data_IF_717930877573
#
_entry.id   IF_717930877573
#
_cell.length_a   1.000
_cell.length_b   1.000
_cell.length_c   1.000
_cell.angle_alpha   90.00
_cell.angle_beta   90.00
_cell.angle_gamma   90.00
#
_symmetry.space_group_name_H-M   'P 1'
#
loop_
_entity.id
_entity.type
_entity.pdbx_description
1 polymer ?
#
# COMPACT_ATOMS: atom_id res chain seq x y z
N UNK A 1 -17.17 -6.05 23.37
CA UNK A 1 -17.91 -6.22 21.82
C UNK A 1 -18.25 -4.87 21.67
N UNK A 2 -19.12 -4.49 21.96
CA UNK A 2 -20.07 -3.05 21.98
C UNK A 2 -19.00 -2.15 21.25
N UNK A 3 -17.84 -1.98 21.42
CA UNK A 3 -16.70 -0.76 21.67
C UNK A 3 -16.00 -0.79 20.71
N UNK A 4 -15.63 -2.36 20.23
CA UNK A 4 -14.52 -2.44 18.95
C UNK A 4 -15.63 -2.72 17.81
N UNK A 5 -16.77 -2.80 18.11
CA UNK A 5 -18.17 -2.23 16.20
C UNK A 5 -17.96 -1.06 16.18
N UNK A 6 -17.73 -0.40 17.69
CA UNK A 6 -17.46 1.26 17.21
C UNK A 6 -16.47 2.07 16.82
N UNK A 7 -15.13 1.36 16.93
CA UNK A 7 -13.91 2.03 16.09
C UNK A 7 -14.03 1.91 14.73
N UNK A 8 -14.86 0.71 14.35
CA UNK A 8 -15.19 0.69 12.89
C UNK A 8 -15.95 1.27 12.20
N UNK A 9 -17.00 1.63 13.17
CA UNK A 9 -18.25 2.30 12.91
C UNK A 9 -18.08 3.63 12.70
N UNK A 10 -16.90 4.18 13.79
CA UNK A 10 -16.39 5.61 13.71
C UNK A 10 -15.35 5.69 12.72
N UNK A 11 -14.31 5.11 12.06
CA UNK A 11 -14.13 5.19 10.67
C UNK A 11 -15.43 5.07 9.51
N UNK A 12 -15.89 3.94 9.77
CA UNK A 12 -16.77 4.40 8.72
C UNK A 12 -17.92 5.63 8.62
N UNK A 13 -18.25 5.97 10.08
CA UNK A 13 -19.27 7.17 10.03
C UNK A 13 -18.90 8.39 10.15
N UNK A 14 -17.01 8.31 10.12
CA UNK A 14 -16.68 9.79 9.53
C UNK A 14 -16.63 9.81 8.23
N UNK A 15 -16.00 8.23 6.99
CA UNK A 15 -16.33 8.28 6.12
C UNK A 15 -17.70 8.35 5.18
N UNK A 16 -18.75 7.87 6.05
CA UNK A 16 -20.47 7.97 5.11
C UNK A 16 -20.81 9.15 5.49
N UNK A 17 -20.80 10.16 6.24
CA UNK A 17 -21.48 11.90 5.81
C UNK A 17 -20.61 12.49 4.31
N UNK A 18 -20.69 11.75 3.66
CA UNK A 18 -20.39 12.81 2.45
C UNK A 18 -21.39 12.34 1.89
N UNK A 19 -22.24 13.64 1.73
CA UNK A 19 -23.57 12.86 0.55
C UNK A 19 -23.05 13.05 -0.77
N UNK A 20 -23.87 11.72 -1.44
CA UNK A 20 -23.59 10.94 -2.64
C UNK A 20 -24.54 12.29 -3.61
N UNK A 21 -23.44 13.51 -3.71
CA UNK A 21 -23.49 13.71 -5.02
C UNK A 21 -22.32 14.19 -5.61
N UNK A 22 -22.04 13.11 -6.41
CA UNK A 22 -21.60 13.04 -7.49
C UNK A 22 -21.12 14.47 -8.20
N UNK A 23 -20.41 15.61 -7.97
CA UNK A 23 -19.52 16.54 -8.13
C UNK A 23 -18.42 16.13 -8.91
N UNK A 24 -18.71 16.07 -10.17
CA UNK A 24 -17.10 15.53 -11.02
C UNK A 24 -15.94 17.06 -10.99
N UNK A 25 -15.38 16.63 -9.93
CA UNK A 25 -14.06 17.54 -9.78
C UNK A 25 -13.25 17.59 -10.50
N UNK A 26 -12.74 18.62 -10.72
CA UNK A 26 -11.82 18.54 -12.21
C UNK A 26 -10.04 18.09 -11.55
N UNK A 27 -9.13 17.43 -12.54
CA UNK A 27 -8.09 17.22 -11.40
C UNK A 27 -7.02 18.31 -11.84
N UNK A 28 -6.88 19.26 -10.64
CA UNK A 28 -5.97 19.90 -10.70
C UNK A 28 -4.68 20.05 -11.13
N UNK A 29 -5.07 21.01 -11.99
CA UNK A 29 -3.72 21.07 -13.43
C UNK A 29 -2.46 22.44 -12.78
N UNK A 30 -2.57 22.40 -11.45
CA UNK A 30 -1.35 23.34 -10.56
C UNK A 30 -0.39 22.71 -10.11
N UNK A 31 0.70 23.36 -9.60
CA UNK A 31 1.80 22.42 -8.56
C UNK A 31 1.33 22.81 -7.28
N UNK A 32 0.28 22.00 -6.59
CA UNK A 32 -0.23 21.80 -4.90
C UNK A 32 1.01 21.95 -4.22
N UNK A 33 1.37 22.25 -3.27
CA UNK A 33 2.49 22.06 -2.01
C UNK A 33 2.18 20.88 -1.94
N UNK A 34 2.46 20.38 -1.47
CA UNK A 34 2.63 18.91 -0.07
C UNK A 34 1.27 18.67 0.79
N UNK A 35 0.05 18.00 -0.04
CA UNK A 35 -1.01 18.19 1.01
C UNK A 35 -0.35 16.78 1.58
N UNK A 36 -1.57 16.61 3.23
CA UNK A 36 -1.49 15.71 3.97
C UNK A 36 -2.25 15.11 3.71
N UNK A 37 -2.33 13.52 3.32
CA UNK A 37 -2.75 12.49 2.93
C UNK A 37 -4.46 13.03 3.46
N UNK A 38 -5.44 13.08 2.96
CA UNK A 38 -6.42 13.32 2.88
C UNK A 38 -7.40 12.44 3.81
N UNK A 39 -7.52 11.47 3.28
CA UNK A 39 -7.81 9.85 4.46
C UNK A 39 -7.48 10.23 5.86
N UNK A 40 -6.14 10.41 5.87
CA UNK A 40 -5.33 10.22 7.41
C UNK A 40 -5.61 11.46 7.92
N UNK A 41 -5.53 12.57 6.99
CA UNK A 41 -6.05 13.95 7.86
C UNK A 41 -7.31 14.12 8.46
N UNK A 42 -7.95 13.30 7.69
CA UNK A 42 -9.52 13.72 8.27
C UNK A 42 -9.68 12.92 9.80
N UNK A 43 -8.93 11.50 10.24
CA UNK A 43 -8.74 10.87 11.17
C UNK A 43 -7.97 11.63 12.17
N UNK A 44 -6.58 11.92 11.67
CA UNK A 44 -5.46 12.72 12.83
C UNK A 44 -6.04 13.79 13.77
N UNK A 45 -7.06 14.67 12.53
CA UNK A 45 -7.73 15.49 13.52
C UNK A 45 -8.61 15.78 14.04
N UNK A 46 -9.46 14.24 14.42
CA UNK A 46 -10.52 13.69 15.07
C UNK A 46 -9.49 13.67 16.43
N UNK A 47 -10.11 14.07 17.51
CA UNK A 47 -9.69 14.46 18.87
C UNK A 47 -10.20 13.37 19.73
N UNK A 48 -11.01 12.43 19.61
CA UNK A 48 -11.50 11.18 20.06
C UNK A 48 -10.37 10.08 19.43
N UNK A 49 -9.60 10.22 18.49
CA UNK A 49 -9.18 9.13 17.58
C UNK A 49 -7.61 9.10 18.44
N UNK A 50 -7.06 10.68 18.26
CA UNK A 50 -6.12 10.90 19.49
C UNK A 50 -5.88 10.31 21.23
N UNK A 51 -7.31 10.46 21.34
CA UNK A 51 -7.51 9.72 22.63
C UNK A 51 -7.71 8.31 22.88
N UNK A 52 -7.94 7.87 21.69
CA UNK A 52 -8.04 6.56 21.37
C UNK A 52 -6.23 5.39 21.14
N UNK A 53 -5.77 6.32 20.31
CA UNK A 53 -4.27 6.59 19.98
C UNK A 53 -3.62 6.55 21.24
N UNK A 54 -3.51 7.25 22.19
CA UNK A 54 -3.24 7.88 23.60
C UNK A 54 -3.02 6.36 24.46
N UNK A 55 -4.68 6.22 24.77
CA UNK A 55 -5.11 5.07 25.44
C UNK A 55 -4.36 3.98 24.98
N UNK A 56 -4.31 3.40 23.89
CA UNK A 56 -3.63 2.54 23.50
C UNK A 56 -2.53 2.23 23.38
N UNK A 57 -1.80 3.42 22.98
CA UNK A 57 -0.35 3.34 23.23
C UNK A 57 0.38 3.48 24.57
N UNK A 58 -0.21 3.91 25.55
CA UNK A 58 0.31 4.22 27.36
C UNK A 58 -0.16 2.68 27.49
N UNK A 59 -1.00 1.92 27.60
CA UNK A 59 -1.06 0.29 28.06
C UNK A 59 0.01 -0.84 26.74
N UNK A 60 0.71 -0.34 25.87
CA UNK A 60 1.86 -1.15 25.24
C UNK A 60 2.90 -1.00 25.92
N UNK A 61 3.59 -2.13 26.01
CA UNK A 61 4.71 -2.45 26.10
C UNK A 61 5.65 -2.19 25.07
N UNK A 62 6.87 -2.03 24.87
CA UNK A 62 7.73 -1.62 23.83
C UNK A 62 7.93 -2.66 22.91
N UNK A 63 7.98 -4.01 23.27
CA UNK A 63 7.44 -5.45 22.35
C UNK A 63 6.36 -5.58 21.56
N UNK A 64 5.49 -5.10 22.40
CA UNK A 64 3.84 -5.00 21.48
C UNK A 64 3.83 -3.72 20.53
N UNK A 65 4.50 -2.52 20.92
CA UNK A 65 4.36 -1.43 20.17
C UNK A 65 5.54 -1.52 18.70
N UNK A 66 6.40 -2.42 18.58
CA UNK A 66 7.48 -2.92 18.02
C UNK A 66 6.39 -3.91 17.10
N UNK A 67 5.44 -5.10 17.60
CA UNK A 67 4.61 -5.45 16.54
C UNK A 67 3.88 -5.27 16.07
N UNK A 68 3.21 -3.62 16.34
CA UNK A 68 2.55 -2.73 15.45
C UNK A 68 2.82 -2.53 14.01
N UNK A 69 4.63 -2.78 13.94
CA UNK A 69 4.90 -2.49 12.92
C UNK A 69 4.99 -3.07 11.75
N UNK A 70 4.64 -4.27 11.66
CA UNK A 70 4.73 -5.59 11.09
C UNK A 70 3.46 -5.75 10.32
N UNK A 71 3.14 -5.91 9.52
CA UNK A 71 2.41 -6.56 8.62
C UNK A 71 2.87 -8.06 8.10
N UNK A 72 1.84 -9.34 8.71
CA UNK A 72 2.42 -10.60 8.52
C UNK A 72 1.79 -11.52 7.33
N UNK A 73 1.98 -12.06 6.23
CA UNK A 73 1.91 -12.56 5.72
C UNK A 73 1.56 -13.84 5.74
N UNK A 74 -0.14 -14.62 5.96
CA UNK A 74 -0.72 -15.96 6.05
C UNK A 74 -1.54 -16.61 4.77
N UNK A 75 -1.49 -17.71 4.69
CA UNK A 75 -2.42 -18.15 3.42
C UNK A 75 -3.88 -18.29 4.30
N UNK A 76 -4.59 -18.32 3.46
CA UNK A 76 -6.57 -18.21 3.66
C UNK A 76 -6.44 -19.54 3.93
N UNK A 77 -6.13 -20.57 4.57
CA UNK A 77 -6.29 -22.05 5.06
C UNK A 77 -6.40 -22.41 6.27
N UNK A 78 -7.91 -22.93 6.50
CA UNK A 78 -8.18 -23.27 7.56
C UNK A 78 -7.78 -24.49 8.55
N UNK A 79 -6.65 -24.87 8.02
CA UNK A 79 -6.02 -26.07 9.01
C UNK A 79 -5.27 -26.10 10.27
N UNK A 80 -5.16 -26.67 11.34
CA UNK A 80 -4.74 -26.55 12.36
C UNK A 80 -3.33 -25.74 12.27
N UNK A 81 -2.34 -25.88 11.54
CA UNK A 81 -1.49 -25.80 11.17
C UNK A 81 -1.22 -24.00 10.98
N UNK A 82 -1.85 -23.58 10.00
CA UNK A 82 -2.02 -21.85 9.94
C UNK A 82 -2.89 -21.69 11.08
N UNK A 83 -3.76 -22.18 11.29
CA UNK A 83 -4.76 -21.28 12.52
C UNK A 83 -3.86 -21.40 14.08
N UNK A 84 -2.49 -22.16 13.99
CA UNK A 84 -1.91 -22.36 15.30
C UNK A 84 -0.65 -20.85 14.72
N UNK A 85 -0.50 -20.83 13.63
CA UNK A 85 0.21 -19.82 13.26
C UNK A 85 -0.63 -18.16 13.59
N UNK A 86 -1.93 -18.24 12.96
CA UNK A 86 -2.41 -17.35 12.95
C UNK A 86 -2.73 -16.65 14.72
N UNK A 87 -2.83 -17.56 15.53
CA UNK A 87 -2.46 -17.57 17.13
C UNK A 87 -1.60 -16.50 17.04
N UNK A 88 -0.36 -17.50 16.80
CA UNK A 88 1.21 -17.12 17.32
C UNK A 88 1.46 -15.97 16.84
N UNK A 89 0.74 -15.33 15.60
CA UNK A 89 1.19 -14.47 15.28
C UNK A 89 0.18 -13.28 15.74
N UNK A 90 -1.12 -13.28 15.93
CA UNK A 90 -1.73 -12.28 16.04
C UNK A 90 -1.82 -11.93 17.55
N UNK A 91 -1.86 -12.82 18.87
CA UNK A 91 -1.64 -12.94 19.85
C UNK A 91 -0.24 -12.73 20.49
N UNK A 92 0.53 -13.65 20.35
CA UNK A 92 1.82 -13.92 20.88
C UNK A 92 2.88 -12.57 20.23
N UNK A 93 2.87 -12.36 19.24
CA UNK A 93 3.95 -11.07 18.46
C UNK A 93 2.66 -9.86 18.25
N UNK A 94 1.77 -9.70 18.69
CA UNK A 94 0.91 -8.35 18.52
C UNK A 94 1.16 -7.78 16.88
N UNK A 95 1.25 -8.42 15.95
CA UNK A 95 1.29 -7.90 15.09
C UNK A 95 0.16 -6.63 14.51
N UNK A 96 0.38 -5.63 14.10
CA UNK A 96 -0.47 -4.52 13.66
C UNK A 96 -1.28 -4.72 12.37
N UNK A 97 -1.06 -5.56 11.65
CA UNK A 97 -1.47 -5.97 10.03
C UNK A 97 -1.20 -7.57 9.67
N UNK A 98 -2.04 -8.33 8.49
CA UNK A 98 -1.81 -9.14 8.30
C UNK A 98 -2.22 -9.02 6.54
N UNK A 99 -1.59 -9.98 5.84
CA UNK A 99 -1.77 -10.10 4.20
C UNK A 99 -1.70 -11.18 4.04
N UNK A 100 -3.14 -11.24 3.20
CA UNK A 100 -3.73 -12.90 2.88
C UNK A 100 -2.92 -13.14 1.36
N UNK A 101 -2.57 -14.19 1.11
CA UNK A 101 -1.87 -14.80 0.15
C UNK A 101 -2.75 -15.50 -0.28
N UNK A 102 -2.90 -16.07 -1.78
CA UNK A 102 -3.82 -16.34 -2.66
C UNK A 102 -4.35 -17.39 -1.71
N UNK A 103 -6.12 -17.47 -2.42
CA UNK A 103 -6.37 -18.60 -1.68
C UNK A 103 -8.16 -18.72 -2.03
N UNK A 104 -8.96 -19.23 -1.43
CA UNK A 104 -10.27 -19.02 -0.92
C UNK A 104 -10.65 -17.78 -0.71
N UNK A 105 -11.67 -17.28 -1.01
CA UNK A 105 -12.60 -15.82 -0.48
C UNK A 105 -13.04 -16.05 0.99
N UNK A 106 -13.96 -17.29 0.81
CA UNK A 106 -14.34 -17.91 2.33
C UNK A 106 -13.42 -17.86 2.85
N UNK A 107 -12.44 -18.78 3.13
CA UNK A 107 -11.37 -19.01 3.90
C UNK A 107 -10.43 -17.46 4.76
N UNK A 108 -10.28 -16.50 3.96
CA UNK A 108 -9.98 -15.38 4.44
C UNK A 108 -10.88 -14.71 4.85
N UNK A 109 -12.19 -14.26 4.76
CA UNK A 109 -13.23 -13.41 5.59
C UNK A 109 -13.48 -14.42 6.79
N UNK A 110 -13.05 -16.03 7.08
CA UNK A 110 -13.15 -16.73 8.71
C UNK A 110 -12.00 -16.86 9.00
N UNK A 111 -11.16 -16.45 8.24
CA UNK A 111 -9.53 -16.07 9.19
C UNK A 111 -9.75 -15.25 9.33
N UNK A 112 -10.00 -13.96 8.71
CA UNK A 112 -9.93 -12.48 9.17
C UNK A 112 -10.95 -12.53 10.87
N UNK A 113 -11.76 -13.04 10.61
CA UNK A 113 -13.14 -12.67 11.66
C UNK A 113 -12.16 -13.32 13.24
N UNK A 114 -11.48 -14.61 12.50
CA UNK A 114 -10.85 -14.82 13.71
C UNK A 114 -9.69 -14.10 14.48
N UNK A 115 -9.36 -13.89 13.21
CA UNK A 115 -7.88 -12.80 13.68
C UNK A 115 -8.79 -11.57 14.34
N UNK A 116 -9.07 -10.90 14.22
CA UNK A 116 -10.11 -10.13 14.53
C UNK A 116 -10.34 -10.12 15.79
N UNK A 117 -11.08 -11.30 16.34
CA UNK A 117 -11.46 -11.34 18.05
C UNK A 117 -10.74 -11.97 18.56
N UNK A 118 -9.18 -12.13 18.19
CA UNK A 118 -8.11 -12.39 19.15
C UNK A 118 -7.35 -11.10 19.54
N UNK A 119 -7.07 -9.77 18.75
CA UNK A 119 -6.31 -8.99 18.62
C UNK A 119 -6.88 -8.12 19.66
N UNK A 120 -5.69 -7.51 20.56
CA UNK A 120 -6.20 -6.35 21.46
C UNK A 120 -6.70 -5.64 20.96
N UNK A 121 -6.00 -4.73 19.66
CA UNK A 121 -6.01 -3.97 18.49
C UNK A 121 -6.38 -4.31 17.16
N UNK A 122 -7.20 -3.37 16.92
CA UNK A 122 -7.97 -3.91 15.70
C UNK A 122 -6.79 -3.99 14.26
N UNK A 123 -6.68 -5.16 13.97
CA UNK A 123 -5.57 -5.55 13.17
C UNK A 123 -5.97 -4.70 11.61
N UNK A 124 -4.93 -4.19 10.76
CA UNK A 124 -4.55 -3.66 9.55
C UNK A 124 -4.91 -5.09 8.27
N UNK A 125 -5.74 -5.50 7.83
CA UNK A 125 -6.05 -6.26 6.79
C UNK A 125 -5.87 -5.56 5.82
N UNK A 126 -4.82 -5.91 4.73
CA UNK A 126 -3.94 -5.45 3.79
C UNK A 126 -4.05 -6.60 2.81
N UNK A 127 -4.19 -6.26 1.50
CA UNK A 127 -4.61 -6.80 0.20
C UNK A 127 -3.70 -6.35 -0.98
N UNK A 128 -3.13 -7.27 -1.89
CA UNK A 128 -2.65 -7.31 -3.25
C UNK A 128 -4.02 -7.01 -4.39
N UNK A 129 -4.57 -6.19 -4.20
CA UNK A 129 -5.90 -5.93 -5.49
C UNK A 129 -4.97 -5.20 -6.60
N UNK A 130 -4.00 -5.11 -7.36
CA UNK A 130 -3.71 -4.47 -8.24
C UNK A 130 -5.13 -4.52 -9.19
N UNK A 131 -5.37 -5.75 -9.93
CA UNK A 131 -6.83 -5.57 -10.84
C UNK A 131 -7.69 -6.19 -10.23
N UNK A 132 -8.19 -6.09 -9.09
CA UNK A 132 -9.07 -6.67 -8.19
C UNK A 132 -8.97 -7.92 -7.63
N UNK A 133 -9.67 -8.24 -6.32
CA UNK A 133 -9.74 -9.59 -5.80
C UNK A 133 -9.26 -10.73 -6.25
N UNK A 134 -9.63 -11.06 -7.69
CA UNK A 134 -9.64 -12.04 -8.23
C UNK A 134 -7.79 -12.30 -8.61
N UNK A 135 -6.61 -10.94 -8.04
CA UNK A 135 -5.44 -11.32 -8.44
C UNK A 135 -4.91 -12.43 -7.99
N UNK A 136 -5.95 -12.94 -6.10
CA UNK A 136 -5.34 -13.59 -4.54
C UNK A 136 -6.14 -14.72 -4.35
N UNK A 137 -7.50 -13.94 -4.88
CA UNK A 137 -8.87 -14.72 -4.41
C UNK A 137 -9.87 -15.65 -5.33
N UNK A 138 -9.43 -16.54 -5.14
CA UNK A 138 -10.79 -17.14 -6.56
C UNK A 138 -12.24 -17.21 -5.87
N UNK A 139 -13.61 -17.03 -6.71
CA UNK A 139 -14.80 -17.03 -6.24
C UNK A 139 -14.90 -15.36 -6.32
N UNK A 140 -14.13 -14.44 -6.80
CA UNK A 140 -14.44 -12.68 -6.86
C UNK A 140 -14.32 -12.65 -8.64
N UNK A 141 -15.09 -11.47 -8.54
CA UNK A 141 -15.07 -10.91 -9.68
C UNK A 141 -13.58 -10.96 -10.45
N UNK A 142 -13.73 -11.29 -12.27
CA UNK A 142 -12.36 -10.85 -12.96
C UNK A 142 -12.38 -9.79 -13.55
N UNK A 143 -11.11 -8.98 -13.10
CA UNK A 143 -11.09 -7.33 -14.04
C UNK A 143 -9.74 -7.74 -14.84
N UNK A 144 -9.36 -6.60 -16.01
CA UNK A 144 -8.64 -6.79 -16.82
C UNK A 144 -7.29 -6.21 -16.04
N UNK A 145 -6.05 -6.76 -16.43
CA UNK A 145 -4.98 -6.07 -16.47
C UNK A 145 -4.74 -4.40 -16.00
N UNK A 146 -4.02 -3.67 -15.52
CA UNK A 146 -3.67 -2.63 -15.47
C UNK A 146 -3.02 -1.65 -16.88
N UNK A 147 -2.63 -2.66 -18.01
CA UNK A 147 -1.98 -2.21 -18.83
C UNK A 147 -3.51 -1.80 -19.54
N UNK A 148 -4.31 -2.29 -19.54
CA UNK A 148 -5.79 -2.27 -20.69
C UNK A 148 -6.32 -1.52 -19.83
N UNK A 149 -6.77 -1.14 -18.91
CA UNK A 149 -6.79 0.02 -17.78
C UNK A 149 -6.55 1.46 -18.30
N UNK A 150 -4.81 1.28 -18.53
CA UNK A 150 -4.36 2.38 -19.07
C UNK A 150 -4.73 2.92 -20.17
N UNK A 151 -5.46 2.13 -20.83
CA UNK A 151 -6.04 2.51 -22.50
C UNK A 151 -7.29 3.31 -22.50
N UNK A 152 -7.79 3.45 -20.98
CA UNK A 152 -8.88 4.19 -20.96
C UNK A 152 -9.04 5.35 -20.71
N UNK A 153 -9.71 6.46 -21.88
CA UNK A 153 -9.44 7.84 -21.78
C UNK A 153 -10.39 8.44 -21.09
N UNK A 154 -11.35 8.10 -20.03
CA UNK A 154 -11.78 8.62 -19.46
C UNK A 154 -11.95 8.42 -18.28
N UNK A 155 -10.97 9.08 -17.39
CA UNK A 155 -10.71 8.61 -15.94
C UNK A 155 -11.72 8.38 -14.71
N UNK A 156 -12.90 8.65 -14.78
CA UNK A 156 -14.00 8.87 -14.52
C UNK A 156 -14.33 7.06 -14.52
N UNK A 157 -14.31 6.90 -14.77
CA UNK A 157 -14.39 4.74 -15.37
C UNK A 157 -13.52 4.25 -14.21
N UNK A 158 -12.01 4.69 -14.30
CA UNK A 158 -10.95 4.02 -13.22
C UNK A 158 -11.09 4.91 -11.52
N UNK A 159 -11.56 5.66 -12.11
CA UNK A 159 -12.15 6.30 -10.28
C UNK A 159 -13.53 5.19 -10.03
N UNK A 160 -14.16 5.10 -10.62
CA UNK A 160 -15.53 3.89 -10.40
C UNK A 160 -15.10 2.52 -10.03
N UNK A 161 -14.35 2.28 -11.22
CA UNK A 161 -13.65 0.85 -10.69
C UNK A 161 -12.60 1.10 -9.57
N UNK A 162 -12.15 1.94 -8.66
CA UNK A 162 -11.41 2.25 -7.23
C UNK A 162 -12.38 2.11 -6.45
N UNK A 163 -13.69 3.00 -6.54
CA UNK A 163 -14.87 2.74 -6.04
C UNK A 163 -15.73 1.21 -5.67
N UNK A 164 -15.30 0.41 -7.17
CA UNK A 164 -16.06 -0.93 -6.84
C UNK A 164 -15.17 -1.65 -6.07
N UNK A 165 -13.46 -1.72 -6.27
CA UNK A 165 -12.56 -2.16 -5.40
C UNK A 165 -12.23 -2.16 -4.14
N UNK A 166 -13.13 -0.81 -3.20
CA UNK A 166 -13.16 -0.81 -2.45
C UNK A 166 -14.55 -0.95 -1.81
N UNK A 167 -15.43 -1.16 -2.32
CA UNK A 167 -16.58 -1.96 -2.20
C UNK A 167 -16.20 -3.40 -1.86
N UNK A 168 -15.70 -4.30 -2.58
CA UNK A 168 -15.15 -5.61 -2.52
C UNK A 168 -14.05 -5.52 -1.28
N UNK A 169 -13.28 -4.98 -1.36
CA UNK A 169 -12.60 -4.71 0.05
C UNK A 169 -12.87 -4.95 0.93
N UNK A 170 -14.00 -3.95 1.27
CA UNK A 170 -14.93 -3.66 2.69
C UNK A 170 -15.54 -4.88 2.86
N UNK A 171 -16.48 -5.25 1.98
CA UNK A 171 -16.94 -6.41 2.16
C UNK A 171 -16.30 -7.83 2.75
N UNK A 172 -15.04 -8.02 2.63
CA UNK A 172 -13.87 -8.43 3.05
C UNK A 172 -13.29 -8.41 4.06
N UNK A 173 -13.57 -7.14 4.79
CA UNK A 173 -13.07 -7.01 6.09
C UNK A 173 -11.55 -6.19 6.01
N UNK A 174 -10.96 -5.97 4.45
CA UNK A 174 -9.53 -5.47 3.86
C UNK A 174 -9.59 -4.05 4.25
N UNK A 175 -8.58 -3.29 4.67
CA UNK A 175 -8.96 -1.64 4.92
C UNK A 175 -7.83 -0.91 4.26
N UNK A 176 -6.32 -2.01 3.91
CA UNK A 176 -5.10 -1.43 2.93
C UNK A 176 -5.35 -2.07 1.19
N UNK A 177 -5.42 -1.65 0.36
CA UNK A 177 -5.42 -2.57 -0.63
C UNK A 177 -3.82 -1.54 -0.96
N UNK A 178 -3.03 -2.39 -1.54
CA UNK A 178 -0.90 -2.57 -2.39
C UNK A 178 -1.68 -2.44 -3.18
N UNK A 179 -2.32 -1.25 -4.01
CA UNK A 179 -2.58 -0.85 -5.18
C UNK A 179 -2.84 1.09 -5.25
N UNK A 180 -3.18 1.29 -6.35
CA UNK A 180 -2.24 1.17 -7.47
C UNK A 180 -0.92 1.25 -8.12
N UNK A 181 -0.47 0.06 -8.96
CA UNK A 181 0.91 -0.01 -9.43
C UNK A 181 1.40 1.89 -10.31
N UNK A 182 2.19 2.15 -9.57
CA UNK A 182 2.41 3.65 -10.24
C UNK A 182 4.04 3.01 -10.74
N UNK A 183 4.56 2.29 -11.43
CA UNK A 183 5.35 1.97 -11.85
C UNK A 183 5.11 2.41 -13.49
N UNK A 184 6.23 2.82 -14.17
CA UNK A 184 6.19 3.23 -15.89
C UNK A 184 7.01 2.15 -16.54
N UNK A 185 6.09 1.98 -17.48
CA UNK A 185 6.61 0.46 -17.98
C UNK A 185 7.53 0.79 -19.38
N UNK A 186 8.62 1.55 -19.13
CA UNK A 186 9.81 1.59 -19.87
C UNK A 186 10.07 0.25 -21.23
N UNK A 187 10.46 -0.48 -20.15
CA UNK A 187 11.40 -1.68 -21.03
C UNK A 187 10.52 -2.53 -21.21
N UNK A 188 10.28 -2.82 -22.52
CA UNK A 188 9.03 -4.37 -22.78
C UNK A 188 9.46 -5.36 -22.52
N UNK A 189 11.16 -5.29 -21.89
CA UNK A 189 11.56 -6.83 -21.43
C UNK A 189 11.37 -6.71 -19.86
N UNK A 190 11.03 -5.52 -19.08
CA UNK A 190 10.56 -6.23 -17.86
C UNK A 190 9.61 -7.30 -17.03
N UNK A 191 10.56 -7.95 -16.25
CA UNK A 191 9.56 -9.25 -16.21
C UNK A 191 8.93 -9.46 -15.11
N UNK A 192 8.68 -8.25 -14.46
CA UNK A 192 7.93 -7.87 -13.19
C UNK A 192 6.82 -7.20 -13.35
N UNK A 193 6.93 -5.60 -13.62
CA UNK A 193 5.81 -5.15 -14.14
C UNK A 193 4.80 -5.13 -15.13
N UNK A 194 5.63 -5.10 -16.41
CA UNK A 194 5.12 -5.62 -17.87
C UNK A 194 3.46 -4.84 -17.69
N UNK A 195 2.32 -5.96 -18.21
CA UNK A 195 1.05 -5.48 -17.57
C UNK A 195 0.22 -4.91 -16.50
N UNK A 196 1.10 -4.74 -15.45
CA UNK A 196 0.90 -4.46 -14.15
C UNK A 196 0.87 -2.87 -14.08
N UNK A 197 1.62 -2.18 -14.87
CA UNK A 197 1.51 -0.96 -15.22
C UNK A 197 0.53 -0.79 -15.75
N UNK A 198 -0.36 0.72 -15.59
CA UNK A 198 -1.07 1.39 -16.68
C UNK A 198 -0.31 1.70 -17.91
N UNK A 199 1.20 1.77 -17.97
CA UNK A 199 1.11 2.12 -19.58
C UNK A 199 2.48 2.35 -19.48
N UNK A 200 3.50 3.32 -20.68
CA UNK A 200 4.67 3.41 -20.51
C UNK A 200 5.10 5.16 -20.62
N UNK A 201 3.63 5.67 -20.39
CA UNK A 201 3.58 7.63 -20.75
C UNK A 201 3.54 7.60 -18.93
N UNK A 202 4.56 8.52 -18.58
CA UNK A 202 4.46 9.15 -17.47
C UNK A 202 3.41 9.81 -16.50
N UNK A 203 2.66 10.61 -17.61
CA UNK A 203 1.34 11.48 -17.27
C UNK A 203 0.62 10.64 -17.22
N UNK A 204 0.37 9.60 -18.35
CA UNK A 204 -0.92 8.88 -18.33
C UNK A 204 -1.01 7.67 -16.78
N UNK A 205 0.23 7.25 -16.99
CA UNK A 205 0.42 6.35 -15.56
C UNK A 205 -0.15 6.87 -13.99
N UNK A 206 -0.15 8.40 -14.64
CA UNK A 206 -0.36 9.52 -13.14
C UNK A 206 -1.67 9.48 -12.89
N UNK A 207 -2.01 9.92 -13.89
CA UNK A 207 -3.59 10.22 -14.20
C UNK A 207 -4.74 8.86 -13.28
N UNK A 208 -4.01 7.95 -14.20
CA UNK A 208 -5.10 6.34 -13.80
C UNK A 208 -4.26 6.30 -12.62
N UNK A 209 -3.49 6.90 -11.71
CA UNK A 209 -2.99 6.22 -10.22
C UNK A 209 -3.86 6.80 -9.98
N UNK A 210 -3.92 7.91 -9.77
CA UNK A 210 -4.71 9.22 -8.84
C UNK A 210 -6.11 8.87 -9.20
N UNK A 211 -6.65 8.75 -10.41
CA UNK A 211 -8.20 8.25 -10.10
C UNK A 211 -8.42 6.79 -9.57
N UNK A 212 -7.78 6.08 -9.91
CA UNK A 212 -8.09 4.65 -9.07
C UNK A 212 -7.80 4.93 -7.75
N UNK A 213 -6.70 5.26 -7.14
CA UNK A 213 -6.43 5.35 -5.63
C UNK A 213 -7.50 6.76 -5.02
N UNK A 214 -8.12 7.48 -5.67
CA UNK A 214 -9.06 8.13 -5.20
C UNK A 214 -10.40 7.22 -4.58
N UNK A 215 -10.68 6.96 -6.37
CA UNK A 215 -11.70 5.78 -5.73
C UNK A 215 -11.62 4.55 -4.88
N UNK A 216 -10.32 3.93 -4.57
CA UNK A 216 -10.31 3.44 -2.90
C UNK A 216 -10.15 4.39 -1.74
N UNK A 217 -9.90 5.47 -1.89
CA UNK A 217 -9.23 6.08 -0.83
C UNK A 217 -11.56 6.48 -0.52
N UNK A 218 -12.03 7.33 -1.08
CA UNK A 218 -13.45 7.70 -1.61
C UNK A 218 -14.70 6.37 -0.87
N UNK A 219 -13.59 5.25 -1.17
CA UNK A 219 -14.49 3.95 -1.19
C UNK A 219 -14.52 3.53 0.72
N UNK A 220 -13.10 4.39 1.25
CA UNK A 220 -13.05 4.02 2.61
C UNK A 220 -11.67 2.72 2.57
N UNK A 221 -10.92 2.50 1.75
CA UNK A 221 -9.85 1.75 1.75
C UNK A 221 -8.66 2.46 1.30
N UNK A 222 -7.88 2.48 1.94
CA UNK A 222 -6.17 3.24 2.13
C UNK A 222 -5.54 2.58 0.88
N UNK A 223 -5.34 3.55 -0.11
CA UNK A 223 -4.30 3.41 -1.15
C UNK A 223 -3.15 3.08 -1.16
N UNK A 224 -2.16 2.29 -1.65
CA UNK A 224 -0.86 2.54 -1.75
C UNK A 224 -0.23 2.33 -2.75
N UNK A 225 0.40 3.48 -3.56
CA UNK A 225 1.18 3.82 -4.70
C UNK A 225 2.80 3.11 -4.57
N UNK A 226 2.54 2.00 -5.55
CA UNK A 226 3.92 1.42 -5.68
C UNK A 226 4.61 0.76 -6.91
N UNK A 227 5.91 0.50 -7.39
CA UNK A 227 6.86 0.73 -6.14
C UNK A 227 8.40 1.56 -6.15
N UNK A 228 8.03 2.25 -4.86
CA UNK A 228 9.14 3.76 -4.97
C UNK A 228 10.42 3.35 -4.67
N UNK A 229 11.29 3.66 -5.77
CA UNK A 229 11.03 4.92 -6.30
C UNK A 229 10.56 5.03 -8.25
N UNK A 230 10.37 3.26 -8.56
CA UNK A 230 10.07 3.27 -9.81
C UNK A 230 10.80 1.75 -10.49
N UNK A 231 9.92 0.69 -10.47
CA UNK A 231 10.42 -0.47 -10.95
C UNK A 231 10.20 -0.86 -12.57
N UNK A 232 9.46 0.15 -13.06
CA UNK A 232 9.29 -0.18 -14.32
C UNK A 232 10.17 0.11 -15.50
N UNK A 233 11.62 0.14 -15.57
CA UNK A 233 12.96 0.03 -16.32
C UNK A 233 13.56 -0.72 -15.23
N UNK A 234 13.19 -1.94 -15.31
CA UNK A 234 14.52 -2.95 -14.72
C UNK A 234 14.24 -4.13 -15.32
N UNK A 235 15.27 -4.86 -15.73
CA UNK A 235 15.41 -6.29 -16.57
C UNK A 235 15.24 -6.92 -15.50
N UNK A 236 15.40 -7.08 -14.30
CA UNK A 236 15.49 -8.61 -13.27
C UNK A 236 14.38 -8.43 -12.36
N UNK A 237 13.86 -9.59 -11.79
CA UNK A 237 13.09 -9.46 -11.05
C UNK A 237 13.36 -9.98 -9.73
N UNK A 238 13.16 -8.23 -9.19
CA UNK A 238 13.35 -8.19 -7.65
C UNK A 238 12.82 -9.51 -6.57
N UNK A 239 12.32 -10.31 -6.81
CA UNK A 239 12.08 -11.84 -6.21
C UNK A 239 13.38 -12.69 -6.19
N UNK A 240 14.19 -12.66 -7.39
CA UNK A 240 15.18 -13.49 -7.52
C UNK A 240 16.51 -12.62 -7.14
N UNK A 241 16.77 -11.30 -7.74
CA UNK A 241 18.38 -10.20 -7.31
C UNK A 241 17.42 -9.27 -7.04
N UNK A 242 18.90 -7.95 -6.46
CA UNK A 242 18.29 -6.85 -6.41
C UNK A 242 18.42 -6.39 -7.61
N UNK A 243 17.18 -5.34 -8.29
CA UNK A 243 17.38 -5.25 -9.87
C UNK A 243 18.29 -3.51 -9.29
N UNK A 244 18.72 -3.37 -10.44
CA UNK A 244 19.59 -1.78 -10.44
C UNK A 244 18.92 -0.87 -11.40
N UNK A 245 18.72 0.69 -11.34
CA UNK A 245 18.19 1.48 -12.05
C UNK A 245 19.75 2.46 -12.48
N UNK A 246 20.12 2.47 -13.71
CA UNK A 246 21.70 3.63 -13.45
C UNK A 246 21.49 4.14 -14.13
N UNK A 247 19.98 5.11 -13.66
CA UNK A 247 19.90 6.36 -14.55
C UNK A 247 20.05 7.80 -13.72
N UNK A 248 20.51 9.23 -14.79
CA UNK A 248 21.06 9.84 -14.21
C UNK A 248 19.37 10.66 -12.96
N UNK A 249 19.86 11.38 -12.04
CA UNK A 249 19.11 11.84 -11.10
C UNK A 249 17.52 13.08 -12.28
N UNK A 250 17.99 13.27 -13.38
CA UNK A 250 17.11 13.93 -14.36
C UNK A 250 16.33 12.87 -15.05
N UNK A 251 16.40 11.74 -15.24
CA UNK A 251 15.68 11.29 -15.80
C UNK A 251 14.92 10.23 -15.09
N UNK A 252 15.34 10.42 -13.56
CA UNK A 252 14.20 9.62 -12.36
C UNK A 252 13.14 10.51 -12.11
N UNK A 253 13.46 11.76 -12.33
CA UNK A 253 12.26 12.94 -11.68
C UNK A 253 11.22 12.89 -12.72
N UNK A 254 11.81 12.91 -14.13
CA UNK A 254 11.17 12.64 -15.48
C UNK A 254 10.04 11.58 -15.41
N UNK A 255 10.34 10.50 -15.44
CA UNK A 255 10.16 9.07 -15.71
C UNK A 255 9.37 8.64 -14.59
N UNK A 256 10.68 7.93 -13.54
CA UNK A 256 9.99 6.75 -12.78
C UNK A 256 9.31 7.66 -11.53
N UNK A 257 9.90 8.60 -11.17
CA UNK A 257 9.57 9.25 -9.89
C UNK A 257 7.74 10.09 -10.16
N UNK A 258 7.93 10.29 -11.54
CA UNK A 258 7.13 11.28 -11.98
C UNK A 258 5.24 10.91 -11.26
N UNK A 259 5.09 9.75 -11.88
CA UNK A 259 3.70 9.43 -11.08
C UNK A 259 3.60 9.35 -9.91
N UNK A 260 4.67 9.04 -8.67
CA UNK A 260 4.86 9.05 -7.28
C UNK A 260 4.55 10.46 -6.79
N UNK A 261 5.11 11.64 -7.71
CA UNK A 261 5.19 13.24 -7.21
C UNK A 261 3.50 13.69 -7.35
N UNK A 262 2.91 13.12 -8.45
CA UNK A 262 1.63 13.26 -8.42
C UNK A 262 0.70 12.60 -7.60
N UNK A 263 1.16 11.62 -7.33
CA UNK A 263 0.27 10.74 -6.10
C UNK A 263 0.69 11.59 -5.07
N UNK A 264 1.48 12.00 -4.50
CA UNK A 264 1.93 12.70 -3.55
C UNK A 264 0.76 13.97 -3.11
N UNK A 265 1.30 14.90 -4.62
CA UNK A 265 0.42 15.67 -4.93
C UNK A 265 -1.13 15.93 -4.78
N UNK A 266 -1.85 14.76 -5.22
CA UNK A 266 -3.18 14.23 -4.92
C UNK A 266 -3.50 14.34 -3.85
N UNK A 267 -2.72 13.94 -2.91
CA UNK A 267 -2.91 13.63 -1.42
C UNK A 267 -3.04 12.15 -1.15
N UNK A 268 -2.68 11.24 -1.71
CA UNK A 268 -2.98 9.76 -1.18
C UNK A 268 -2.46 9.33 -0.47
N UNK A 269 -2.55 8.19 0.08
CA UNK A 269 -2.44 8.30 1.63
C UNK A 269 -1.64 7.29 2.38
N UNK A 270 -0.75 6.14 0.45
CA UNK A 270 -0.01 5.06 0.96
C UNK A 270 1.39 4.92 0.39
N UNK A 271 2.29 4.86 0.39
CA UNK A 271 3.61 4.40 -0.29
C UNK A 271 4.43 3.11 -0.25
N UNK A 272 4.55 2.26 -0.75
CA UNK A 272 5.81 0.88 -0.88
C UNK A 272 6.92 1.14 -1.77
N UNK A 273 7.59 1.64 -0.59
CA UNK A 273 9.28 1.11 -1.38
C UNK A 273 9.47 -0.44 -1.81
N UNK A 274 9.75 -0.03 -2.88
CA UNK A 274 10.56 -1.38 -3.14
C UNK A 274 11.89 -1.88 -3.35
N UNK A 275 12.47 -2.68 -3.78
CA UNK A 275 13.96 -3.64 -2.94
C UNK A 275 14.45 -2.94 -5.09
N UNK A 276 15.08 -1.82 -5.27
CA UNK A 276 16.04 -1.41 -5.83
C UNK A 276 17.36 -0.98 -5.75
N UNK A 277 18.42 -1.03 -6.47
CA UNK A 277 19.47 -0.64 -6.14
C UNK A 277 19.51 0.67 -7.16
N UNK A 278 19.63 1.85 -6.44
CA UNK A 278 19.65 3.13 -7.47
C UNK A 278 20.75 4.01 -7.04
N UNK A 279 21.59 3.96 -7.91
CA UNK A 279 23.07 4.70 -7.25
C UNK A 279 23.21 6.09 -7.29
N UNK A 280 22.34 6.91 -7.65
CA UNK A 280 22.10 8.27 -7.82
C UNK A 280 21.74 8.67 -6.50
N UNK A 281 20.52 7.93 -5.91
CA UNK A 281 19.98 8.00 -4.13
C UNK A 281 20.52 7.31 -3.47
N UNK A 282 21.46 6.27 -3.65
CA UNK A 282 22.03 5.66 -2.65
C UNK A 282 23.53 5.48 -2.83
N UNK A 283 24.30 6.02 -2.55
CA UNK A 283 26.27 5.70 -3.04
C UNK A 283 26.50 4.55 -2.15
N UNK A 284 25.71 3.53 -1.33
CA UNK A 284 26.28 2.76 -0.75
C UNK A 284 25.70 1.44 -1.77
N UNK A 285 26.57 0.95 -2.28
CA UNK A 285 26.28 -0.40 -2.96
C UNK A 285 25.15 -1.97 -2.43
N UNK A 286 24.62 -2.25 -3.44
CA UNK A 286 23.66 -3.38 -2.74
C UNK A 286 23.04 -2.87 -1.82
N UNK A 287 22.27 -1.46 -1.55
CA UNK A 287 21.62 -0.99 -0.22
C UNK A 287 20.02 -0.80 -1.11
N UNK A 288 19.02 -2.02 -1.03
CA UNK A 288 18.09 -1.63 -1.49
C UNK A 288 17.12 -0.30 -1.22
N UNK A 289 15.95 0.44 -1.76
CA UNK A 289 15.45 1.49 -2.15
C UNK A 289 14.77 1.37 -0.15
N UNK A 290 14.22 0.17 0.19
CA UNK A 290 13.62 0.47 1.11
C UNK A 290 14.45 -0.03 2.63
N UNK A 291 15.49 0.15 2.37
CA UNK A 291 15.97 -0.20 3.53
C UNK A 291 17.27 0.66 3.36
N UNK A 292 16.89 2.00 2.47
CA UNK A 292 18.33 3.28 2.69
C UNK A 292 17.49 4.43 2.81
N UNK A 293 18.02 5.35 3.72
CA UNK A 293 17.72 6.35 4.25
C UNK A 293 17.48 7.53 3.49
N UNK A 294 18.71 7.53 2.59
CA UNK A 294 18.42 8.46 1.44
C UNK A 294 17.43 8.64 0.90
N UNK A 295 16.75 6.95 0.51
CA UNK A 295 15.67 6.87 -0.32
C UNK A 295 14.23 7.34 0.46
N UNK A 296 13.82 6.27 1.68
CA UNK A 296 12.68 6.37 2.46
C UNK A 296 12.77 8.26 2.95
N UNK A 297 13.59 8.37 3.88
CA UNK A 297 13.59 9.66 4.56
C UNK A 297 13.96 10.90 3.79
N UNK A 298 15.29 10.58 3.10
CA UNK A 298 15.35 12.25 2.71
C UNK A 298 15.24 12.79 1.24
N UNK A 299 14.26 11.37 -0.06
CA UNK A 299 14.17 11.81 -0.86
C UNK A 299 12.14 12.02 -0.21
N UNK A 300 12.10 10.64 -0.34
CA UNK A 300 10.28 10.34 -0.33
C UNK A 300 9.66 11.85 0.92
N UNK A 301 10.22 11.23 2.25
CA UNK A 301 9.23 12.33 3.57
C UNK A 301 10.43 13.85 3.53
N UNK A 302 11.22 14.29 3.12
CA UNK A 302 11.79 15.42 3.20
C UNK A 302 11.81 15.57 1.93
N UNK A 303 12.54 15.52 0.78
CA UNK A 303 12.17 16.09 -0.50
C UNK A 303 11.08 15.91 -0.67
N UNK A 304 10.14 15.21 -1.30
CA UNK A 304 8.87 15.05 -1.93
C UNK A 304 7.94 15.32 -0.80
N UNK A 305 7.93 15.31 0.29
CA UNK A 305 7.14 16.03 1.82
C UNK A 305 6.04 15.05 1.73
N UNK A 306 5.98 13.70 1.47
CA UNK A 306 5.29 13.07 1.66
C UNK A 306 4.72 12.46 3.08
N UNK A 307 3.74 12.67 3.73
CA UNK A 307 3.44 12.55 4.81
C UNK A 307 2.01 11.42 5.22
N UNK A 308 2.29 10.61 4.73
CA UNK A 308 1.35 9.63 4.54
C UNK A 308 2.00 8.12 5.01
N UNK A 309 1.11 6.89 5.03
CA UNK A 309 1.95 5.47 5.19
C UNK A 309 2.87 5.29 4.63
N UNK A 310 4.01 4.73 5.14
CA UNK A 310 5.15 4.27 4.14
C UNK A 310 4.98 2.32 4.55
N UNK A 311 5.15 1.88 3.39
CA UNK A 311 5.28 0.21 3.55
C UNK A 311 7.11 -0.20 2.77
N UNK A 312 7.04 -1.20 3.59
CA UNK A 312 8.09 -1.92 2.69
C UNK A 312 7.72 -2.93 1.69
N UNK A 313 7.86 -3.14 0.17
CA UNK A 313 8.18 -4.34 -0.15
C UNK A 313 8.31 -5.56 0.75
N UNK A 314 7.87 -6.95 0.46
CA UNK A 314 8.04 -8.04 1.13
C UNK A 314 9.83 -8.33 1.77
N UNK A 315 10.11 -8.11 3.09
CA UNK A 315 10.97 -8.16 3.42
C UNK A 315 11.94 -9.79 3.28
N UNK A 316 11.05 -10.78 2.76
CA UNK A 316 11.28 -12.00 2.71
C UNK A 316 11.75 -12.56 1.08
N UNK A 317 11.78 -11.37 0.53
CA UNK A 317 12.49 -11.53 -1.12
C UNK A 317 13.74 -11.79 -0.95
N UNK A 318 14.38 -12.40 -2.25
CA UNK A 318 15.64 -12.45 -2.21
C UNK A 318 16.30 -11.06 -2.60
N UNK A 319 16.25 -9.92 -3.04
CA UNK A 319 16.39 -8.60 -3.61
C UNK A 319 16.93 -8.65 -1.97
N UNK A 320 16.33 -8.51 -0.78
CA UNK A 320 17.10 -8.20 0.72
C UNK A 320 17.34 -9.26 1.26
N UNK A 321 18.32 -10.39 0.25
CA UNK A 321 18.59 -11.81 1.43
C UNK A 321 19.93 -10.88 2.38
N UNK A 322 19.74 -10.57 3.52
CA UNK A 322 20.90 -10.40 4.73
C UNK A 322 19.63 -10.76 6.05
N UNK A 323 20.54 -11.52 6.89
CA UNK A 323 19.77 -11.96 8.61
C UNK A 323 18.00 -11.10 8.81
N UNK A 324 17.36 -11.39 8.86
CA UNK A 324 16.16 -11.34 9.12
C UNK A 324 16.04 -9.86 9.78
N UNK A 325 16.31 -10.22 10.96
CA UNK A 325 16.24 -9.44 12.15
C UNK A 325 16.87 -8.52 11.75
N UNK A 326 18.47 -8.11 11.20
CA UNK A 326 18.66 -7.05 10.73
C UNK A 326 18.35 -6.27 9.81
N UNK A 327 17.39 -6.82 8.88
CA UNK A 327 16.69 -6.10 7.51
C UNK A 327 15.72 -5.59 8.13
N UNK A 328 14.72 -6.20 9.49
CA UNK A 328 13.35 -5.52 9.50
C UNK A 328 14.26 -3.79 10.70
N UNK A 329 15.09 -4.36 11.73
CA UNK A 329 15.90 -2.65 12.14
C UNK A 329 16.57 -2.02 10.75
N UNK A 330 16.84 -2.27 9.78
CA UNK A 330 17.48 -1.01 8.73
C UNK A 330 16.39 -0.81 8.23
N UNK A 331 15.43 -1.35 7.70
CA UNK A 331 13.74 -0.85 7.27
C UNK A 331 13.29 0.10 8.58
N UNK A 332 13.05 0.03 9.61
CA UNK A 332 12.82 1.11 10.92
C UNK A 332 13.88 1.77 10.67
N UNK A 333 14.85 2.12 10.16
CA UNK A 333 16.35 3.67 10.21
C UNK A 333 16.26 3.90 9.00
N UNK A 334 15.51 3.27 8.24
CA UNK A 334 15.53 4.31 6.42
C UNK A 334 13.93 5.24 6.70
#
# INVERSE_FOLDING_TARGET
>A
MKKLFLFFLMIYSCCVRFDAQAHHLPVPQSPVPSVEPIMIRSVSNDERCRQWVDSVLNRMNLRERIGQLFIYTIAPQQDKANRDLLRKVVDGYKVGGLLFSGGLMENQAILTNEAQKMADVPLMITFDGEWGLSMRLRGTPVFPRNMILGCIQNDSLLYEYGREMARQCRELGVQVNFAPVADVNINPKNPVINTRSFGENPANVADKVIAYARGLEDGGVLSVSKHFPGHGDTDVDSHHSLPKLTFSRARLDSVELYPFKKAIQAGLSGMMVGHLEVPVLESKRGVPSSLSRSVVHDLLTQEMKFQGLVFTDALAMKGVSVNNASICLQALKA
#
